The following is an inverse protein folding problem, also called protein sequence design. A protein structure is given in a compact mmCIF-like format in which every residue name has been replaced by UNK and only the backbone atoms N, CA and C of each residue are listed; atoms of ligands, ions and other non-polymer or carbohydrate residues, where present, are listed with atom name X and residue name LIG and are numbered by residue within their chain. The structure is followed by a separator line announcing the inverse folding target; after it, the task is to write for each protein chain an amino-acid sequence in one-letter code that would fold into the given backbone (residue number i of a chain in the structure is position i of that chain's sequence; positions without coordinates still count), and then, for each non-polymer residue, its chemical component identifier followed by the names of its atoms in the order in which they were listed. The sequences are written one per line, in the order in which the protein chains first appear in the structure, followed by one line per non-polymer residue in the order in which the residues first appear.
data_IF_914448544363
#
_entry.id   IF_914448544363
#
_cell.length_a   1.000
_cell.length_b   1.000
_cell.length_c   1.000
_cell.angle_alpha   90.00
_cell.angle_beta   90.00
_cell.angle_gamma   90.00
#
_symmetry.space_group_name_H-M   'P 1'
#
loop_
_entity.id
_entity.type
_entity.pdbx_description
1 polymer ?
#
# COMPACT_ATOMS: atom_id res chain seq x y z
N UNK A 1 13.55 -1.97 24.39
CA UNK A 1 14.42 -0.06 24.51
C UNK A 1 15.79 -0.51 23.53
N UNK A 2 15.83 -1.85 23.08
CA UNK A 2 17.53 -1.91 22.38
C UNK A 2 16.93 -1.46 20.69
N UNK A 3 15.27 -1.55 20.73
CA UNK A 3 14.68 -2.05 18.87
C UNK A 3 14.87 -0.25 18.58
N UNK A 4 14.30 0.58 19.40
CA UNK A 4 13.82 1.98 18.77
C UNK A 4 15.49 3.01 18.93
N UNK A 5 16.20 2.39 19.53
CA UNK A 5 17.68 2.90 18.87
C UNK A 5 18.34 2.78 17.50
N UNK A 6 17.86 1.31 16.94
CA UNK A 6 18.08 0.69 16.22
C UNK A 6 17.73 1.51 14.92
N UNK A 7 16.38 1.97 15.28
CA UNK A 7 15.56 2.81 14.11
C UNK A 7 16.12 4.37 13.94
N UNK A 8 16.14 4.95 14.87
CA UNK A 8 17.10 6.62 15.14
C UNK A 8 18.47 6.26 13.82
N UNK A 9 19.47 5.26 14.08
CA UNK A 9 20.67 4.90 14.04
C UNK A 9 20.34 4.36 12.62
N UNK A 10 19.14 3.65 12.15
CA UNK A 10 19.12 3.57 10.27
C UNK A 10 18.65 4.79 9.82
N UNK A 11 17.74 5.73 10.19
CA UNK A 11 17.46 6.69 9.59
C UNK A 11 18.44 7.90 9.58
N UNK A 12 19.53 7.98 10.59
CA UNK A 12 20.68 8.41 10.80
C UNK A 12 22.03 8.28 9.68
N UNK A 13 21.93 6.62 9.66
CA UNK A 13 22.70 5.94 8.46
C UNK A 13 22.23 6.51 7.08
N UNK A 14 21.06 6.14 6.74
CA UNK A 14 20.38 7.15 5.65
C UNK A 14 20.54 8.01 5.40
N UNK A 15 20.82 9.29 6.36
CA UNK A 15 20.93 10.44 6.17
C UNK A 15 22.50 10.73 5.91
N UNK A 16 23.47 9.99 6.36
CA UNK A 16 24.74 10.06 6.21
C UNK A 16 25.78 9.71 5.15
N UNK A 17 24.88 8.49 4.31
CA UNK A 17 25.71 8.01 3.33
C UNK A 17 25.21 9.11 1.52
N UNK A 18 25.20 10.69 1.85
CA UNK A 18 25.00 11.94 1.06
C UNK A 18 26.28 11.18 0.12
N UNK A 19 26.64 10.89 -1.10
CA UNK A 19 27.03 11.42 -2.14
C UNK A 19 25.98 11.91 -2.97
N UNK A 20 25.88 12.95 -3.04
CA UNK A 20 25.92 14.48 -3.85
C UNK A 20 24.77 14.07 -5.04
N UNK A 21 23.71 14.20 -4.88
CA UNK A 21 22.35 14.68 -5.68
C UNK A 21 20.82 15.42 -4.67
N UNK A 22 21.53 16.73 -4.63
CA UNK A 22 20.33 17.09 -3.41
C UNK A 22 18.91 17.20 -4.35
N UNK A 23 18.40 15.99 -4.39
CA UNK A 23 17.14 16.62 -4.42
C UNK A 23 16.51 17.06 -3.43
N UNK A 24 16.04 18.07 -3.87
CA UNK A 24 15.19 19.02 -2.72
C UNK A 24 14.42 18.97 -2.06
N UNK A 25 14.73 19.04 -0.81
CA UNK A 25 13.56 18.94 0.36
C UNK A 25 12.07 20.11 0.07
N UNK A 26 12.65 21.24 -1.46
CA UNK A 26 11.44 21.65 -1.55
C UNK A 26 10.60 20.72 -2.45
N UNK A 27 11.47 19.65 -3.34
CA UNK A 27 10.02 19.22 -4.00
C UNK A 27 8.93 18.06 -3.11
N UNK A 28 9.58 17.88 -1.85
CA UNK A 28 8.81 16.84 -1.06
C UNK A 28 7.51 17.70 -0.17
N UNK A 29 7.94 19.45 -0.22
CA UNK A 29 7.02 19.74 0.06
C UNK A 29 6.15 20.88 -0.68
N UNK A 30 6.42 20.17 -2.40
CA UNK A 30 5.24 20.14 -3.38
C UNK A 30 3.48 20.47 -3.14
N UNK A 31 3.49 21.06 -3.65
CA UNK A 31 1.71 21.26 -3.28
C UNK A 31 0.93 20.11 -3.52
N UNK A 32 1.53 19.57 -4.26
CA UNK A 32 0.77 17.77 -4.62
C UNK A 32 1.07 16.66 -3.53
N UNK A 33 2.19 17.08 -2.72
CA UNK A 33 2.59 16.26 -1.44
C UNK A 33 2.00 16.81 -0.47
N UNK A 34 1.63 17.97 -0.13
CA UNK A 34 0.54 18.50 0.85
C UNK A 34 -0.77 18.08 0.52
N UNK A 35 -1.18 18.24 -0.63
CA UNK A 35 -2.71 17.92 -0.69
C UNK A 35 -3.50 15.99 -0.73
N UNK A 36 -1.85 15.49 -0.59
CA UNK A 36 -1.92 14.18 -0.17
C UNK A 36 -1.90 14.27 1.44
N UNK A 37 -1.16 14.83 1.80
CA UNK A 37 -0.91 14.83 3.19
C UNK A 37 -2.30 15.31 3.88
N UNK A 38 -2.49 16.59 3.75
CA UNK A 38 -4.07 16.99 3.74
C UNK A 38 -4.98 16.12 3.83
N UNK A 39 -5.08 15.34 2.58
CA UNK A 39 -6.31 13.98 2.79
C UNK A 39 -6.23 13.37 3.41
N UNK A 40 -5.62 12.95 4.14
CA UNK A 40 -5.10 12.07 5.42
C UNK A 40 -5.59 12.52 6.82
N UNK A 41 -5.37 13.46 6.65
CA UNK A 41 -6.23 14.17 7.91
C UNK A 41 -7.87 14.77 7.83
N UNK A 42 -8.07 14.79 6.77
CA UNK A 42 -9.96 14.98 6.24
C UNK A 42 -11.06 13.87 6.30
N UNK A 43 -10.90 13.32 7.34
CA UNK A 43 -11.74 11.75 6.95
C UNK A 43 -12.38 11.44 6.06
N UNK A 44 -11.79 10.79 4.38
CA UNK A 44 -12.37 10.16 3.63
C UNK A 44 -13.21 8.85 4.20
N UNK A 45 -14.58 9.03 4.45
CA UNK A 45 -14.83 8.08 4.47
C UNK A 45 -16.64 8.32 3.48
N UNK A 46 -16.80 8.17 2.57
CA UNK A 46 -18.34 8.42 2.19
C UNK A 46 -18.30 8.07 0.66
N UNK A 47 -17.83 7.51 0.27
CA UNK A 47 -17.23 7.39 -1.42
C UNK A 47 -17.64 5.63 -1.30
N UNK A 48 -18.55 5.10 -2.55
CA UNK A 48 -19.14 3.77 -3.15
C UNK A 48 -17.57 3.08 -3.44
N UNK A 49 -17.11 2.40 -2.81
CA UNK A 49 -16.15 0.84 -3.45
C UNK A 49 -16.40 0.48 -4.22
N UNK A 50 -17.98 0.11 -4.97
CA UNK A 50 -18.02 -0.33 -6.21
C UNK A 50 -17.28 0.35 -7.57
N UNK A 51 -17.02 -0.46 -8.37
CA UNK A 51 -16.63 -0.30 -9.98
C UNK A 51 -15.41 -1.13 -9.98
N UNK A 52 -14.19 -0.61 -10.61
CA UNK A 52 -12.87 -1.03 -11.24
C UNK A 52 -11.78 0.11 -10.73
N UNK A 53 -10.90 -0.46 -10.30
CA UNK A 53 -9.92 0.57 -9.50
C UNK A 53 -8.34 -0.17 -10.39
N UNK A 54 -7.73 0.60 -11.04
CA UNK A 54 -6.29 0.40 -11.96
C UNK A 54 -5.28 0.77 -10.58
N UNK A 55 -4.59 -0.45 -10.45
CA UNK A 55 -3.22 -0.08 -9.84
C UNK A 55 -2.49 1.15 -10.44
N UNK A 56 -1.99 1.86 -9.09
CA UNK A 56 -0.81 3.47 -9.63
C UNK A 56 0.54 3.38 -9.30
N UNK A 57 0.16 2.83 -7.95
CA UNK A 57 1.64 2.31 -7.53
C UNK A 57 1.34 2.00 -5.67
N UNK A 58 2.08 1.84 -4.79
CA UNK A 58 2.27 1.56 -3.68
C UNK A 58 1.52 2.51 -2.95
N UNK A 59 1.36 2.32 -1.61
CA UNK A 59 0.38 2.71 -0.74
C UNK A 59 1.06 2.52 1.07
N UNK A 60 1.83 2.94 1.63
CA UNK A 60 2.10 3.37 2.71
C UNK A 60 1.52 4.23 3.95
N UNK A 61 0.72 3.83 4.62
CA UNK A 61 0.30 4.28 6.00
C UNK A 61 0.81 3.76 7.47
N UNK A 62 1.79 4.81 7.97
CA UNK A 62 2.16 4.54 9.27
C UNK A 62 0.82 4.92 10.42
N UNK A 63 1.03 3.91 11.57
CA UNK A 63 0.23 3.57 12.35
C UNK A 63 0.11 4.66 13.46
N UNK A 64 0.92 5.80 13.43
CA UNK A 64 1.09 6.73 14.24
C UNK A 64 0.40 7.64 14.72
N UNK A 65 -0.43 8.32 15.89
CA UNK A 65 -1.21 9.40 15.58
C UNK A 65 -0.90 10.79 16.13
N UNK A 66 0.71 10.48 15.78
CA UNK A 66 1.50 11.85 15.95
C UNK A 66 1.47 12.66 15.09
N UNK A 67 0.91 13.79 14.76
CA UNK A 67 1.17 14.58 13.12
C UNK A 67 2.65 14.81 13.08
N UNK A 68 3.23 15.45 14.10
CA UNK A 68 4.75 15.30 13.14
C UNK A 68 5.37 14.18 12.72
N UNK A 69 4.83 13.16 13.66
CA UNK A 69 5.56 11.51 13.08
C UNK A 69 4.99 11.64 11.66
N UNK A 70 3.46 11.68 11.63
CA UNK A 70 3.04 11.35 10.05
C UNK A 70 3.73 12.78 9.06
N UNK A 71 3.75 13.79 9.10
CA UNK A 71 4.94 15.10 8.36
C UNK A 71 5.80 13.81 7.95
N UNK A 72 6.58 13.82 8.91
CA UNK A 72 8.19 13.25 8.84
C UNK A 72 7.73 12.00 8.31
N UNK A 73 6.59 10.79 8.20
CA UNK A 73 6.78 9.75 7.88
C UNK A 73 6.25 10.03 6.34
N UNK A 74 5.79 11.09 5.93
CA UNK A 74 5.53 11.11 4.51
C UNK A 74 6.49 10.81 3.65
N UNK A 75 7.73 11.57 3.66
CA UNK A 75 8.58 11.68 2.90
C UNK A 75 9.08 9.99 2.85
N UNK A 76 9.36 9.15 4.85
CA UNK A 76 9.82 8.26 4.11
C UNK A 76 8.98 7.18 3.79
N UNK A 77 7.49 7.59 3.62
CA UNK A 77 6.75 6.49 3.10
C UNK A 77 7.14 6.38 1.51
N UNK A 78 7.29 7.70 1.37
CA UNK A 78 7.40 7.83 -0.71
C UNK A 78 8.84 7.28 -1.31
N UNK A 79 9.89 7.20 -0.29
CA UNK A 79 10.90 6.23 -0.39
C UNK A 79 10.95 4.74 -0.83
N UNK A 80 10.06 3.98 0.71
CA UNK A 80 9.56 2.97 0.75
C UNK A 80 8.50 2.60 -0.15
N UNK A 81 7.52 3.16 -0.59
CA UNK A 81 6.63 2.91 -1.94
C UNK A 81 7.18 2.88 -2.66
N UNK A 82 8.63 3.55 -3.38
CA UNK A 82 9.27 3.43 -4.69
C UNK A 82 10.02 2.03 -4.69
N UNK A 83 10.46 1.49 -3.45
CA UNK A 83 11.34 0.71 -3.24
C UNK A 83 10.05 -0.41 -3.06
N UNK A 84 9.36 -0.84 -2.20
CA UNK A 84 7.73 -1.69 -2.41
C UNK A 84 7.12 -1.80 -4.09
N UNK A 85 7.60 -0.84 -4.65
CA UNK A 85 6.83 -0.48 -6.35
C UNK A 85 7.98 -1.68 -7.07
N UNK A 86 9.56 -0.94 -6.69
CA UNK A 86 10.30 -1.93 -7.84
C UNK A 86 9.96 -3.42 -7.49
N UNK A 87 9.66 -3.58 -6.34
CA UNK A 87 10.01 -5.20 -5.71
C UNK A 87 8.87 -5.76 -6.55
N UNK A 88 7.37 -4.84 -6.36
CA UNK A 88 6.28 -5.56 -6.78
C UNK A 88 6.20 -5.81 -8.57
N UNK A 89 7.13 -4.58 -9.68
CA UNK A 89 7.43 -4.76 -10.67
C UNK A 89 7.61 -6.10 -11.10
N UNK A 90 8.44 -6.94 -10.18
CA UNK A 90 9.11 -7.94 -10.58
C UNK A 90 8.54 -9.04 -10.51
N UNK A 91 7.26 -8.95 -9.26
CA UNK A 91 6.18 -10.20 -10.08
C UNK A 91 5.28 -10.29 -10.80
N UNK A 92 5.23 -8.78 -11.55
CA UNK A 92 4.53 -8.50 -12.31
C UNK A 92 3.24 -7.31 -12.21
N UNK A 93 3.86 -6.91 -10.65
CA UNK A 93 2.24 -5.96 -10.56
C UNK A 93 3.11 -4.70 -10.82
N UNK A 94 2.55 -3.98 -12.03
CA UNK A 94 3.22 -2.38 -12.39
C UNK A 94 1.75 -1.82 -12.61
N UNK A 95 1.67 -0.60 -12.29
CA UNK A 95 0.48 0.53 -13.29
C UNK A 95 -0.03 -0.18 -14.17
N UNK A 96 -1.46 -0.31 -13.83
CA UNK A 96 -2.12 -0.48 -14.86
C UNK A 96 -1.98 -2.39 -15.62
N UNK A 97 -1.02 -2.84 -14.63
CA UNK A 97 -1.11 -4.58 -15.12
C UNK A 97 -1.88 -5.63 -13.98
N UNK A 98 -2.33 -4.12 -12.45
CA UNK A 98 -3.19 -4.81 -11.80
C UNK A 98 -4.65 -4.04 -11.59
N UNK A 99 -5.96 -4.61 -11.54
CA UNK A 99 -6.79 -4.33 -10.73
C UNK A 99 -7.79 -4.71 -10.34
N UNK A 100 -8.82 -4.05 -9.44
CA UNK A 100 -9.91 -4.82 -8.54
C UNK A 100 -11.45 -4.32 -9.19
N UNK A 101 -12.20 -4.91 -9.08
CA UNK A 101 -13.47 -4.80 -9.58
C UNK A 101 -14.31 -5.50 -8.58
N UNK A 102 -14.78 -4.22 -7.52
CA UNK A 102 -15.65 -4.01 -6.64
C UNK A 102 -17.50 -4.32 -6.59
N UNK A 103 -17.79 -5.76 -6.92
CA UNK A 103 -19.54 -5.32 -7.16
C UNK A 103 -20.76 -5.04 -6.00
N UNK A 104 -21.62 -4.58 -7.10
CA UNK A 104 -22.87 -4.03 -5.77
C UNK A 104 -23.42 -5.77 -5.33
N UNK A 105 -23.21 -7.07 -5.63
CA UNK A 105 -23.40 -7.78 -5.07
C UNK A 105 -22.70 -8.81 -3.86
N UNK A 106 -21.49 -8.10 -3.67
CA UNK A 106 -20.61 -8.09 -2.83
C UNK A 106 -19.40 -9.36 -3.13
N UNK A 107 -19.97 -9.39 -4.70
CA UNK A 107 -18.30 -10.15 -5.14
C UNK A 107 -17.38 -9.33 -5.84
N UNK A 108 -16.52 -9.74 -5.67
CA UNK A 108 -14.81 -8.81 -6.46
C UNK A 108 -13.80 -9.98 -7.01
N UNK A 109 -13.42 -9.07 -7.84
CA UNK A 109 -12.36 -9.53 -8.83
C UNK A 109 -11.25 -8.93 -8.58
N UNK A 110 -9.65 -9.48 -8.12
CA UNK A 110 -8.46 -9.37 -8.30
C UNK A 110 -7.50 -9.26 -10.15
N UNK A 111 -7.66 -8.73 -10.89
CA UNK A 111 -6.71 -9.00 -11.82
C UNK A 111 -5.07 -8.55 -11.83
N UNK A 112 -4.02 -9.69 -12.09
CA UNK A 112 -2.77 -9.00 -12.19
C UNK A 112 -2.17 -9.74 -13.85
N UNK A 113 -2.05 -9.14 -14.88
CA UNK A 113 -1.52 -9.41 -16.28
C UNK A 113 -2.80 -9.96 -16.68
N UNK A 114 -2.76 -11.05 -17.25
CA UNK A 114 -4.36 -11.89 -18.14
C UNK A 114 -4.79 -12.86 -16.84
N UNK A 115 -4.16 -12.65 -15.43
CA UNK A 115 -4.94 -13.56 -14.90
C UNK A 115 -6.13 -13.27 -13.93
N UNK A 116 -6.84 -13.32 -13.97
CA UNK A 116 -7.78 -13.01 -12.70
C UNK A 116 -8.19 -14.15 -11.54
N UNK A 117 -8.70 -13.66 -10.00
CA UNK A 117 -9.28 -14.08 -9.09
C UNK A 117 -10.45 -13.47 -8.96
N UNK A 118 -11.47 -14.55 -8.73
CA UNK A 118 -12.72 -13.81 -8.12
C UNK A 118 -13.03 -14.73 -6.20
N UNK A 119 -13.54 -13.62 -5.69
CA UNK A 119 -13.82 -13.73 -4.35
C UNK A 119 -15.03 -12.72 -3.79
N UNK A 120 -15.26 -13.11 -2.29
CA UNK A 120 -16.02 -11.99 -2.08
C UNK A 120 -15.68 -11.28 -1.15
N UNK A 121 -16.28 -9.94 -1.01
CA UNK A 121 -16.08 -8.93 -0.25
C UNK A 121 -17.09 -8.36 0.57
N UNK A 122 -16.83 -7.67 1.90
CA UNK A 122 -18.01 -6.95 2.63
C UNK A 122 -16.93 -5.64 3.47
N UNK A 123 -17.47 -4.32 3.21
CA UNK A 123 -17.38 -3.52 3.24
C UNK A 123 -17.91 -3.09 4.37
N UNK A 124 -17.16 -2.50 5.54
CA UNK A 124 -17.74 -1.49 6.79
C UNK A 124 -17.10 -0.27 6.97
N UNK A 125 -17.96 0.73 6.54
CA UNK A 125 -17.47 2.17 5.98
C UNK A 125 -17.62 2.83 7.37
N UNK A 126 -18.23 2.18 8.77
CA UNK A 126 -18.01 3.19 10.82
C UNK A 126 -16.58 3.00 10.38
N UNK A 127 -16.13 1.56 10.40
CA UNK A 127 -14.46 1.29 10.40
C UNK A 127 -13.76 1.44 9.55
N UNK A 128 -13.63 2.03 8.14
CA UNK A 128 -12.93 2.05 7.02
C UNK A 128 -12.10 0.90 6.35
N UNK A 129 -13.05 -0.76 7.16
CA UNK A 129 -12.75 -1.68 6.85
C UNK A 129 -13.02 -2.81 5.72
N UNK A 130 -12.41 -3.27 4.88
CA UNK A 130 -12.97 -4.16 3.93
C UNK A 130 -12.29 -5.62 4.26
N UNK A 131 -12.98 -6.82 4.38
CA UNK A 131 -13.03 -8.09 4.58
C UNK A 131 -13.03 -8.65 3.35
N UNK A 132 -11.65 -9.09 2.43
CA UNK A 132 -11.60 -9.92 0.92
C UNK A 132 -11.44 -11.39 1.57
N UNK A 133 -12.67 -12.07 0.79
CA UNK A 133 -12.48 -13.79 1.01
C UNK A 133 -12.24 -14.35 -0.36
N UNK A 134 -10.91 -14.67 -0.56
CA UNK A 134 -10.60 -15.85 -1.67
C UNK A 134 -10.78 -16.76 -1.64
N UNK A 135 -11.52 -17.89 -2.39
CA UNK A 135 -11.83 -18.97 -2.70
C UNK A 135 -10.41 -19.85 -1.94
N UNK A 136 -9.15 -19.46 -1.91
CA UNK A 136 -8.32 -20.37 -0.72
C UNK A 136 -7.26 -19.55 0.16
N UNK A 137 -7.89 -18.36 0.11
CA UNK A 137 -7.45 -17.44 1.19
C UNK A 137 -8.58 -16.89 1.97
N UNK A 138 -8.19 -16.84 2.93
CA UNK A 138 -9.30 -17.03 4.21
C UNK A 138 -8.79 -15.79 5.02
N UNK A 139 -10.14 -14.53 4.79
CA UNK A 139 -10.33 -13.35 5.40
C UNK A 139 -9.26 -12.39 5.45
N UNK A 140 -8.78 -11.88 4.44
CA UNK A 140 -8.14 -10.61 4.09
C UNK A 140 -8.73 -9.04 4.44
N UNK A 141 -8.00 -8.70 5.97
CA UNK A 141 -8.77 -7.56 6.49
C UNK A 141 -7.72 -6.35 5.56
N UNK A 142 -8.26 -5.24 5.06
CA UNK A 142 -7.73 -4.45 4.38
C UNK A 142 -8.36 -3.42 5.11
N UNK A 143 -7.24 -1.75 5.36
CA UNK A 143 -8.11 -0.60 5.67
C UNK A 143 -8.31 -0.05 4.34
N UNK A 144 -9.11 0.72 4.11
CA UNK A 144 -9.77 1.38 2.83
C UNK A 144 -10.30 2.69 3.12
N UNK A 145 -8.90 3.71 2.44
CA UNK A 145 -8.85 5.08 2.21
C UNK A 145 -9.71 5.60 1.08
N UNK A 146 -10.72 5.28 0.50
CA UNK A 146 -11.32 6.22 -0.56
C UNK A 146 -12.04 7.43 -0.84
N UNK A 147 -11.44 7.67 -1.76
CA UNK A 147 -12.20 8.95 -2.65
C UNK A 147 -13.55 8.26 -3.80
N UNK A 148 -13.85 9.37 -4.39
CA UNK A 148 -14.66 8.72 -6.08
C UNK A 148 -13.70 8.41 -6.76
N UNK A 149 -12.70 8.97 -6.81
CA UNK A 149 -11.86 8.43 -8.17
C UNK A 149 -10.86 8.09 -7.70
N UNK A 150 -10.24 7.71 -6.24
CA UNK A 150 -8.70 7.17 -6.07
C UNK A 150 -9.76 6.63 -4.64
N UNK A 151 -8.53 5.38 -4.21
CA UNK A 151 -8.84 4.29 -3.26
C UNK A 151 -6.86 3.67 -2.45
N UNK A 152 -6.98 3.96 -1.49
CA UNK A 152 -5.78 2.50 -1.05
C UNK A 152 -6.37 2.00 -0.74
N UNK A 153 -6.13 0.47 -0.55
CA UNK A 153 -6.25 -0.97 0.06
C UNK A 153 -4.58 -1.41 0.92
N UNK A 154 -5.14 -0.82 2.32
CA UNK A 154 -3.86 -0.94 3.32
C UNK A 154 -4.36 -2.32 3.64
N UNK A 155 -2.99 -2.94 4.18
CA UNK A 155 -3.40 -4.06 5.05
C UNK A 155 -1.99 -4.35 5.72
N UNK A 156 -2.20 -4.59 6.50
CA UNK A 156 -0.92 -5.38 7.24
C UNK A 156 0.65 -6.03 6.78
N UNK A 157 1.70 -5.89 6.96
CA UNK A 157 2.53 -6.10 6.06
C UNK A 157 2.62 -7.82 5.90
N UNK A 158 1.89 -8.60 6.90
CA UNK A 158 2.12 -10.19 6.83
C UNK A 158 1.02 -10.62 5.82
N UNK A 159 -0.12 -9.56 5.91
CA UNK A 159 -1.12 -9.97 5.44
C UNK A 159 -0.91 -9.36 3.86
N UNK A 160 0.31 -8.60 3.45
CA UNK A 160 0.12 -8.04 2.00
C UNK A 160 1.06 -8.98 1.53
N UNK A 161 2.08 -9.79 2.19
CA UNK A 161 2.36 -10.56 1.63
C UNK A 161 1.74 -11.73 1.43
N UNK A 162 0.94 -12.20 1.96
CA UNK A 162 0.09 -13.36 1.77
C UNK A 162 -0.45 -13.48 0.84
N UNK A 163 -1.39 -12.06 0.34
CA UNK A 163 -1.91 -11.59 -1.10
C UNK A 163 -1.33 -11.66 -2.08
N UNK A 164 0.00 -10.63 -2.09
CA UNK A 164 0.92 -10.92 -3.29
C UNK A 164 1.94 -11.87 -3.28
N UNK A 165 1.77 -12.71 -2.49
CA UNK A 165 2.29 -14.24 -2.66
C UNK A 165 0.44 -15.44 -3.06
N UNK A 166 -0.36 -14.73 -2.98
CA UNK A 166 -1.77 -15.76 -3.29
C UNK A 166 -1.77 -15.07 -4.43
N UNK A 167 -1.56 -13.57 -5.40
CA UNK A 167 -1.85 -13.35 -6.38
C UNK A 167 -0.45 -13.81 -7.52
N UNK A 168 0.51 -14.07 -6.60
CA UNK A 168 1.96 -14.22 -7.65
C UNK A 168 1.92 -15.94 -7.97
N UNK A 169 1.47 -16.55 -6.87
CA UNK A 169 1.75 -18.26 -6.70
C UNK A 169 1.32 -19.08 -8.01
N UNK A 170 0.64 -18.46 -8.72
CA UNK A 170 0.30 -19.16 -10.15
C UNK A 170 1.28 -19.12 -10.93
N UNK A 171 2.32 -18.06 -10.34
CA UNK A 171 3.36 -17.16 -11.55
C UNK A 171 4.76 -18.09 -10.87
N UNK A 172 5.14 -19.04 -11.83
CA UNK A 172 6.78 -19.44 -12.11
C UNK A 172 8.17 -18.73 -11.32
N UNK A 173 7.64 -17.58 -10.92
CA UNK A 173 8.73 -16.65 -10.69
C UNK A 173 9.69 -16.88 -8.94
N UNK A 174 10.83 -16.86 -9.05
CA UNK A 174 11.68 -17.02 -7.72
C UNK A 174 11.85 -15.92 -7.01
N UNK A 175 11.11 -14.51 -7.63
CA UNK A 175 11.22 -13.09 -7.21
C UNK A 175 10.61 -13.02 -5.65
N UNK A 176 9.63 -14.22 -4.96
CA UNK A 176 8.66 -14.34 -3.88
C UNK A 176 9.73 -13.81 -2.67
N UNK A 177 10.80 -14.31 -2.39
CA UNK A 177 11.53 -14.24 -1.53
C UNK A 177 12.36 -12.98 -0.79
N UNK A 178 11.93 -12.09 -2.00
CA UNK A 178 12.97 -10.38 -1.71
C UNK A 178 11.72 -9.77 -0.69
N UNK A 179 10.37 -9.88 -1.75
CA UNK A 179 9.06 -9.08 -0.72
C UNK A 179 8.74 -9.67 0.24
N UNK A 180 9.11 -10.64 0.99
CA UNK A 180 9.26 -11.16 2.27
C UNK A 180 10.30 -10.70 3.37
N UNK A 181 11.34 -10.12 2.55
CA UNK A 181 12.53 -9.34 3.61
C UNK A 181 11.63 -7.91 4.02
N UNK A 182 11.13 -7.57 2.83
CA UNK A 182 10.53 -5.84 2.81
C UNK A 182 9.60 -6.22 3.72
N UNK A 183 8.53 -6.95 3.62
CA UNK A 183 7.59 -6.96 4.75
C UNK A 183 8.12 -6.86 5.88
N UNK A 184 8.64 -7.87 6.67
CA UNK A 184 9.22 -8.12 8.31
C UNK A 184 9.97 -6.76 8.92
N UNK A 185 10.39 -5.53 7.74
CA UNK A 185 11.00 -4.69 8.11
C UNK A 185 10.31 -3.61 8.73
N UNK A 186 9.16 -3.56 8.64
CA UNK A 186 8.04 -2.68 8.86
C UNK A 186 7.35 -2.92 9.91
N UNK A 187 6.83 -3.18 11.17
CA UNK A 187 6.14 -3.58 12.27
C UNK A 187 5.88 -1.61 12.77
N UNK A 188 4.81 -1.43 12.75
CA UNK A 188 3.56 -0.34 12.75
C UNK A 188 3.39 0.22 11.66
N UNK A 189 3.37 0.03 10.67
CA UNK A 189 2.65 0.64 9.30
C UNK A 189 2.01 -0.13 8.63
N UNK A 190 1.10 -0.12 7.96
CA UNK A 190 0.17 -0.62 6.91
C UNK A 190 0.75 -0.51 5.34
N UNK A 191 0.86 -1.54 4.79
CA UNK A 191 0.84 -1.63 3.26
C UNK A 191 0.23 -1.78 2.45
N UNK A 192 0.03 -1.41 1.24
CA UNK A 192 -0.32 -2.21 0.09
C UNK A 192 -0.63 -1.12 -1.12
N UNK A 193 -1.70 -0.24 -2.08
CA UNK A 193 -1.70 -0.72 -3.09
C UNK A 193 -2.79 0.83 -3.77
N UNK A 194 -2.00 2.17 -3.98
CA UNK A 194 -2.50 2.84 -4.54
C UNK A 194 -3.79 2.75 -5.69
N UNK A 195 -4.68 2.59 -5.80
CA UNK A 195 -5.84 2.18 -6.97
C UNK A 195 -6.52 3.60 -7.12
N UNK A 196 -6.34 3.93 -8.85
CA UNK A 196 -7.60 4.85 -9.40
C UNK A 196 -8.53 4.39 -10.10
N UNK A 197 -9.69 5.16 -9.83
CA UNK A 197 -10.95 3.82 -10.83
C UNK A 197 -10.54 4.39 -12.48
N UNK A 198 -11.33 3.33 -12.81
CA UNK A 198 -11.49 3.32 -14.48
C UNK A 198 -12.54 3.87 -15.21
#
# INVERSE_FOLDING_TARGET
MKRLVFWQLFVAALLLTGNSHAQSIKDLFNKENIEKAVNAVTGKSTADMTGTWSYTGSAIEFESDNLLQKAGGAVAATAAEKKLDEQLAKVGIKAGQMSFTFNADSTFSAKVGQKSMKGSYSYDASTQKVNLKFAKLIGMNAKVNATSTTMDLLFESDKLLKLITFLSSKSSNSTLKSIGSLANSYDGMMLGFSLQKL
#
